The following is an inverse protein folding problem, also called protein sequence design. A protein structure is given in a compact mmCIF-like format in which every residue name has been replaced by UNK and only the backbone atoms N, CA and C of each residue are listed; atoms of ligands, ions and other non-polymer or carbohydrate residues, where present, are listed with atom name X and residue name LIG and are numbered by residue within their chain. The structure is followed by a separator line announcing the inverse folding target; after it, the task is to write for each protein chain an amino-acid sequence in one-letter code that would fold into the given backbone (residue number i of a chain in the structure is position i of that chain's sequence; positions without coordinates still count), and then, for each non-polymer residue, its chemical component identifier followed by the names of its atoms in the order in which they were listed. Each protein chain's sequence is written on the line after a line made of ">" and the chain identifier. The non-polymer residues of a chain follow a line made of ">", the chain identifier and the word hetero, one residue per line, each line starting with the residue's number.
data_IF_266907680582
#
_entry.id   IF_266907680582
#
_cell.length_a   1.000
_cell.length_b   1.000
_cell.length_c   1.000
_cell.angle_alpha   90.00
_cell.angle_beta   90.00
_cell.angle_gamma   90.00
#
_symmetry.space_group_name_H-M   'P 1'
#
loop_
_entity.id
_entity.type
_entity.pdbx_description
1 polymer ?
#
# COMPACT_ATOMS: atom_id res chain seq x y z
N UNK A 1 -1.04 15.41 13.74
CA UNK A 1 -0.83 13.74 13.01
C UNK A 1 -2.25 13.09 12.90
N UNK A 2 -2.55 13.55 11.51
CA UNK A 2 -3.69 13.45 10.61
C UNK A 2 -3.41 11.82 10.22
N UNK A 3 -4.35 10.60 10.88
CA UNK A 3 -4.27 9.57 10.49
C UNK A 3 -4.50 9.35 8.84
N UNK A 4 -3.08 8.53 8.68
CA UNK A 4 -3.00 8.24 6.91
C UNK A 4 -3.89 6.87 7.04
N UNK A 5 -5.07 7.06 6.57
CA UNK A 5 -5.99 6.28 6.18
C UNK A 5 -4.99 4.89 5.35
N UNK A 6 -4.23 4.04 5.56
CA UNK A 6 -3.87 3.06 4.95
C UNK A 6 -4.63 1.93 4.80
N UNK A 7 -5.83 2.13 4.91
CA UNK A 7 -6.80 1.21 4.94
C UNK A 7 -7.61 0.76 3.77
N UNK A 8 -6.26 0.56 2.85
CA UNK A 8 -7.04 -0.16 1.21
C UNK A 8 -6.70 -1.04 1.26
N UNK A 9 -7.94 -2.00 0.85
CA UNK A 9 -7.47 -3.71 0.84
C UNK A 9 -6.90 -3.68 -0.09
N UNK A 10 -5.44 -4.58 -0.33
CA UNK A 10 -4.37 -5.40 -1.00
C UNK A 10 -4.62 -5.60 -2.49
N UNK A 11 -6.09 -5.98 -2.58
CA UNK A 11 -6.48 -6.03 -4.04
C UNK A 11 -7.80 -5.50 -3.89
N UNK A 12 -8.11 -4.50 -5.25
CA UNK A 12 -9.52 -4.00 -5.02
C UNK A 12 -9.94 -3.53 -6.68
N UNK A 13 -11.04 -3.44 -6.93
CA UNK A 13 -12.05 -3.38 -7.92
C UNK A 13 -13.07 -2.38 -7.97
N UNK A 14 -12.46 -0.98 -8.45
CA UNK A 14 -13.18 0.31 -8.42
C UNK A 14 -13.54 1.04 -9.67
N UNK A 15 -15.04 1.23 -9.65
CA UNK A 15 -15.23 2.18 -11.04
C UNK A 15 -15.40 3.29 -10.96
N UNK A 16 -14.38 4.31 -11.96
CA UNK A 16 -14.18 5.36 -12.00
C UNK A 16 -14.87 5.91 -13.18
N UNK A 17 -15.32 7.40 -13.31
CA UNK A 17 -16.06 8.27 -14.24
C UNK A 17 -15.20 9.33 -15.39
N UNK A 18 -13.82 9.14 -14.94
CA UNK A 18 -12.79 9.70 -15.79
C UNK A 18 -11.63 9.12 -15.60
N UNK A 19 -10.88 9.26 -15.93
CA UNK A 19 -9.34 9.27 -16.21
C UNK A 19 -8.51 9.88 -14.97
N UNK A 20 -8.68 10.91 -15.26
CA UNK A 20 -8.22 12.03 -14.05
C UNK A 20 -8.67 11.75 -12.24
N UNK A 21 -10.04 11.21 -12.34
CA UNK A 21 -10.13 10.57 -10.98
C UNK A 21 -9.20 9.60 -10.69
N UNK A 22 -8.80 8.23 -11.50
CA UNK A 22 -7.81 7.79 -11.29
C UNK A 22 -6.65 8.19 -11.19
N UNK A 23 -6.25 9.34 -11.70
CA UNK A 23 -5.11 9.63 -11.13
C UNK A 23 -4.97 11.06 -10.12
N UNK A 24 -5.76 11.55 -9.62
CA UNK A 24 -6.16 11.91 -8.44
C UNK A 24 -6.06 11.16 -7.14
N UNK A 25 -6.76 9.60 -7.37
CA UNK A 25 -6.44 8.60 -6.03
C UNK A 25 -4.78 8.36 -6.56
N UNK A 26 -3.69 7.91 -7.67
CA UNK A 26 -2.80 7.29 -7.48
C UNK A 26 -2.23 8.58 -7.16
N UNK A 27 -2.19 10.33 -6.71
CA UNK A 27 -1.31 11.21 -6.46
C UNK A 27 -2.06 11.45 -4.82
N UNK A 28 -2.98 10.99 -4.60
CA UNK A 28 -3.05 10.84 -3.01
C UNK A 28 -2.49 9.52 -2.03
N UNK A 29 -2.06 8.55 -3.39
CA UNK A 29 -1.52 6.96 -2.37
C UNK A 29 0.12 7.49 -2.73
N UNK A 30 0.41 8.26 -3.55
CA UNK A 30 2.13 8.96 -3.88
C UNK A 30 2.23 9.70 -2.56
N UNK A 31 1.69 10.44 -2.66
CA UNK A 31 1.46 11.23 -1.64
C UNK A 31 1.69 10.74 0.13
N UNK A 32 0.97 9.92 0.11
CA UNK A 32 0.86 8.62 1.71
C UNK A 32 2.35 8.12 1.77
N UNK A 33 2.42 7.52 0.64
CA UNK A 33 3.38 6.38 0.04
C UNK A 33 5.10 7.48 1.13
N UNK A 34 5.22 8.91 -0.15
CA UNK A 34 5.91 9.46 0.70
C UNK A 34 6.16 10.36 1.79
N UNK A 35 5.07 10.55 2.39
CA UNK A 35 4.82 10.68 3.94
C UNK A 35 5.44 9.82 4.75
N UNK A 36 5.05 8.72 4.58
CA UNK A 36 5.68 7.39 5.59
C UNK A 36 7.10 6.82 5.43
N UNK A 37 7.90 6.93 3.93
CA UNK A 37 9.06 7.01 3.96
C UNK A 37 10.01 8.17 4.58
N UNK A 38 9.60 9.34 4.48
CA UNK A 38 10.00 9.97 5.25
C UNK A 38 10.42 9.64 6.86
N UNK A 39 9.21 10.16 7.00
CA UNK A 39 9.11 9.17 8.62
C UNK A 39 9.98 8.12 8.85
N UNK A 40 9.90 7.11 8.15
CA UNK A 40 10.77 5.58 8.30
C UNK A 40 12.66 5.97 8.21
N UNK A 41 12.75 6.97 6.95
CA UNK A 41 14.26 7.43 6.31
C UNK A 41 14.16 8.38 7.53
N UNK A 42 14.24 8.83 8.47
CA UNK A 42 14.22 9.75 9.89
C UNK A 42 14.25 9.10 11.03
N UNK A 43 13.47 8.01 11.09
CA UNK A 43 14.12 6.58 11.99
C UNK A 43 15.00 6.12 11.84
N UNK A 44 15.14 5.79 10.37
CA UNK A 44 16.38 4.80 10.62
C UNK A 44 17.75 5.42 10.47
N UNK A 45 17.47 6.79 9.98
CA UNK A 45 18.87 8.07 10.35
C UNK A 45 19.23 8.11 11.66
N UNK A 46 18.13 7.94 12.65
CA UNK A 46 18.29 8.13 14.36
C UNK A 46 19.04 6.39 14.38
N UNK A 47 18.55 5.90 14.09
CA UNK A 47 19.01 4.29 14.90
C UNK A 47 20.57 3.98 14.52
N UNK A 48 20.46 4.67 12.95
CA UNK A 48 21.75 4.82 12.55
C UNK A 48 22.88 5.79 13.47
N UNK A 49 22.73 6.51 14.05
CA UNK A 49 23.49 7.66 14.57
C UNK A 49 23.81 7.70 15.92
N UNK A 50 22.78 6.84 16.43
CA UNK A 50 23.04 6.37 17.52
C UNK A 50 22.61 4.60 18.09
N UNK A 51 23.42 4.13 18.39
CA UNK A 51 23.44 2.64 18.12
C UNK A 51 23.83 2.23 19.65
N UNK A 52 23.85 3.14 20.50
CA UNK A 52 24.03 2.61 21.72
C UNK A 52 22.08 2.89 22.46
N UNK A 53 21.69 1.88 23.17
CA UNK A 53 21.25 1.99 24.07
C UNK A 53 21.21 0.71 25.10
N UNK A 54 22.12 0.73 25.65
CA UNK A 54 21.72 -0.05 26.67
C UNK A 54 20.89 -1.77 27.69
N UNK A 55 21.88 -2.78 28.09
CA UNK A 55 21.92 -4.00 28.76
C UNK A 55 20.65 -4.59 28.29
N UNK A 56 21.38 -5.21 27.68
CA UNK A 56 20.17 -6.79 27.67
C UNK A 56 19.39 -6.82 28.18
N UNK A 57 17.77 -6.61 28.05
CA UNK A 57 17.18 -7.11 28.84
C UNK A 57 16.39 -8.52 28.69
N UNK A 58 16.03 -9.01 29.86
CA UNK A 58 15.40 -10.67 30.22
C UNK A 58 14.90 -10.83 29.11
N UNK A 59 14.25 -9.74 28.23
CA UNK A 59 13.11 -10.67 26.95
C UNK A 59 14.11 -11.10 25.97
N UNK A 60 15.10 -9.94 25.73
CA UNK A 60 16.45 -10.53 24.74
C UNK A 60 16.90 -11.75 24.81
N UNK A 61 17.65 -12.27 26.09
CA UNK A 61 17.76 -13.61 26.41
C UNK A 61 16.57 -14.88 26.46
N UNK A 62 15.35 -14.70 26.48
CA UNK A 62 14.52 -15.46 25.85
C UNK A 62 14.00 -15.92 24.64
N UNK A 63 13.88 -14.66 24.49
CA UNK A 63 14.18 -14.69 22.46
C UNK A 63 15.19 -15.63 21.82
N UNK A 64 16.61 -15.11 22.75
CA UNK A 64 18.28 -15.52 21.92
C UNK A 64 17.99 -16.98 22.29
N UNK A 65 17.31 -17.98 23.34
CA UNK A 65 17.11 -19.11 24.12
C UNK A 65 16.28 -20.16 22.50
N UNK A 66 14.77 -19.32 22.47
CA UNK A 66 14.18 -19.50 22.00
C UNK A 66 14.82 -19.85 19.93
N UNK A 67 15.49 -18.90 20.11
CA UNK A 67 16.27 -18.57 18.42
C UNK A 67 17.07 -20.38 18.38
N UNK A 68 17.83 -20.25 19.20
CA UNK A 68 19.09 -21.63 19.70
C UNK A 68 18.04 -23.12 19.49
N UNK A 69 16.52 -23.09 20.36
CA UNK A 69 15.78 -23.76 20.62
C UNK A 69 14.99 -24.18 19.05
N UNK A 70 15.15 -23.52 18.47
CA UNK A 70 13.94 -23.24 16.89
C UNK A 70 15.34 -23.68 16.01
N UNK A 71 16.94 -23.09 16.23
CA UNK A 71 17.56 -23.25 15.05
C UNK A 71 18.51 -24.49 15.42
N UNK A 72 18.52 -25.52 16.66
CA UNK A 72 18.20 -26.48 16.87
C UNK A 72 17.61 -28.05 16.28
N UNK A 73 16.11 -27.51 16.34
CA UNK A 73 14.94 -28.61 15.65
C UNK A 73 14.95 -28.18 14.20
N UNK A 74 15.43 -27.83 13.27
CA UNK A 74 15.66 -27.33 12.10
C UNK A 74 16.63 -28.17 11.47
N UNK A 75 17.39 -29.47 11.91
CA UNK A 75 18.58 -29.54 11.30
C UNK A 75 18.22 -31.32 10.30
N UNK A 76 16.32 -31.50 10.27
CA UNK A 76 16.09 -32.70 9.94
C UNK A 76 15.31 -32.13 8.87
N UNK A 77 16.31 -31.64 7.58
CA UNK A 77 15.90 -31.80 6.09
C UNK A 77 15.26 -30.87 5.36
N UNK A 78 15.67 -30.23 4.95
CA UNK A 78 15.64 -28.94 3.26
C UNK A 78 16.70 -28.59 2.78
N UNK A 79 16.74 -28.66 1.55
CA UNK A 79 17.70 -27.89 0.77
C UNK A 79 18.44 -26.46 1.07
N UNK A 80 19.30 -26.15 1.36
CA UNK A 80 19.78 -25.04 1.21
C UNK A 80 20.21 -24.19 0.11
N UNK A 81 19.24 -23.44 0.06
CA UNK A 81 19.94 -22.12 -1.08
C UNK A 81 21.06 -21.11 -0.32
N UNK A 82 22.02 -21.34 -0.66
CA UNK A 82 23.14 -20.43 -0.46
C UNK A 82 22.48 -18.87 -0.16
N UNK A 83 22.35 -19.02 1.40
CA UNK A 83 22.38 -17.12 1.54
C UNK A 83 23.80 -17.10 2.33
N UNK A 84 24.39 -15.82 1.67
CA UNK A 84 25.29 -15.27 2.07
C UNK A 84 25.79 -15.21 3.64
N UNK A 85 26.75 -15.50 3.85
CA UNK A 85 27.37 -15.77 5.18
C UNK A 85 27.80 -14.63 6.31
N UNK A 86 27.19 -13.25 6.08
CA UNK A 86 27.58 -12.20 6.39
C UNK A 86 25.94 -11.62 7.07
N UNK A 87 24.48 -11.57 7.09
CA UNK A 87 23.17 -11.77 7.46
C UNK A 87 22.40 -12.16 7.91
N UNK A 88 21.76 -11.83 8.98
CA UNK A 88 20.73 -12.07 10.06
C UNK A 88 20.41 -12.82 10.88
N UNK A 89 20.25 -12.79 12.20
CA UNK A 89 19.99 -13.22 13.02
C UNK A 89 18.22 -13.75 13.32
N UNK A 90 17.74 -13.78 12.25
CA UNK A 90 16.38 -13.85 12.41
C UNK A 90 15.82 -15.39 12.27
N UNK A 91 15.07 -15.92 13.15
CA UNK A 91 14.26 -17.22 12.62
C UNK A 91 12.95 -17.50 12.67
N UNK A 92 12.87 -18.48 12.14
CA UNK A 92 10.96 -18.50 11.64
C UNK A 92 10.59 -18.99 12.69
N UNK A 93 9.38 -18.58 13.67
CA UNK A 93 8.44 -19.23 14.11
C UNK A 93 7.30 -19.36 13.82
N UNK A 94 6.98 -20.68 13.43
CA UNK A 94 5.51 -20.45 12.52
C UNK A 94 5.93 -19.98 11.19
N UNK A 95 4.52 -18.93 10.82
CA UNK A 95 4.78 -17.75 9.91
C UNK A 95 5.61 -16.72 10.13
N UNK A 96 6.06 -16.06 11.31
CA UNK A 96 6.77 -15.37 11.86
C UNK A 96 8.27 -15.53 11.86
N UNK A 97 8.87 -13.75 11.46
CA UNK A 97 10.43 -13.92 12.05
C UNK A 97 10.87 -13.04 13.16
N UNK A 98 11.61 -13.61 13.52
CA UNK A 98 12.09 -12.95 15.13
C UNK A 98 13.46 -13.23 15.32
N UNK A 99 14.00 -11.44 15.45
CA UNK A 99 15.22 -11.29 15.59
C UNK A 99 15.65 -10.88 17.15
N UNK A 100 16.62 -11.23 17.69
CA UNK A 100 17.08 -10.92 19.45
C UNK A 100 18.13 -9.67 18.91
N UNK A 101 18.90 -9.73 17.87
CA UNK A 101 20.17 -8.69 17.07
C UNK A 101 19.44 -7.32 17.56
N UNK A 102 20.31 -6.62 17.83
CA UNK A 102 20.73 -4.96 18.03
C UNK A 102 20.46 -4.56 16.69
N UNK A 103 20.63 -5.01 15.19
CA UNK A 103 20.14 -4.42 13.87
C UNK A 103 18.90 -5.19 13.74
N UNK A 104 18.45 -5.79 14.15
CA UNK A 104 16.83 -6.65 14.05
C UNK A 104 16.20 -5.22 13.48
N UNK A 105 15.70 -4.42 13.83
CA UNK A 105 14.93 -3.01 13.89
C UNK A 105 15.61 -2.34 12.56
N UNK A 106 16.86 -2.11 12.84
CA UNK A 106 17.03 -1.25 11.63
C UNK A 106 17.20 -2.25 10.27
N UNK A 107 16.87 -3.54 10.37
CA UNK A 107 16.91 -4.50 9.22
C UNK A 107 15.86 -4.34 8.70
N UNK A 108 14.16 -4.35 9.71
CA UNK A 108 13.11 -4.18 9.46
C UNK A 108 12.81 -2.77 8.28
N UNK A 109 13.36 -1.95 9.07
CA UNK A 109 13.17 -0.36 8.68
C UNK A 109 13.52 0.00 7.12
N UNK A 110 15.01 -1.11 7.20
CA UNK A 110 15.58 -0.98 5.69
C UNK A 110 14.68 -1.20 4.71
N UNK A 111 14.34 -2.67 5.53
CA UNK A 111 13.54 -3.27 3.85
C UNK A 111 11.95 -2.41 3.72
N UNK A 112 11.46 -1.79 4.77
CA UNK A 112 10.07 -0.93 4.41
C UNK A 112 10.46 0.19 3.66
N UNK A 113 11.66 0.97 3.82
CA UNK A 113 12.15 2.20 3.08
C UNK A 113 12.60 1.43 1.31
N UNK A 114 13.19 0.26 1.24
CA UNK A 114 12.70 0.00 -0.07
C UNK A 114 11.69 -0.56 -0.93
N UNK A 115 11.17 -1.24 0.09
CA UNK A 115 9.42 -1.44 -0.45
C UNK A 115 8.94 0.02 -0.67
N UNK A 116 8.75 1.09 -0.22
CA UNK A 116 8.11 2.32 -0.17
C UNK A 116 8.65 2.92 -1.27
N UNK A 117 9.93 3.18 -1.43
CA UNK A 117 10.73 3.60 -2.76
C UNK A 117 10.25 2.84 -3.99
N UNK A 118 10.17 1.49 -3.96
CA UNK A 118 9.90 0.72 -4.88
C UNK A 118 8.24 0.45 -5.53
N UNK A 119 7.44 0.98 -4.37
CA UNK A 119 6.02 1.47 -4.26
C UNK A 119 5.97 2.54 -5.01
N UNK A 120 6.72 3.40 -4.86
CA UNK A 120 6.45 4.77 -5.53
C UNK A 120 6.73 5.05 -6.81
N UNK A 121 7.58 4.44 -7.08
CA UNK A 121 8.12 4.03 -8.77
C UNK A 121 6.75 3.40 -9.54
N UNK A 122 6.50 2.37 -9.01
CA UNK A 122 5.35 2.35 -9.62
C UNK A 122 4.66 2.96 -9.90
N UNK A 123 3.97 3.76 -8.72
CA UNK A 123 2.82 5.04 -8.88
C UNK A 123 3.45 5.99 -9.61
N UNK A 124 4.43 6.63 -9.73
CA UNK A 124 4.60 7.23 -10.50
C UNK A 124 4.55 6.72 -11.94
N UNK A 125 5.15 5.73 -12.13
CA UNK A 125 4.84 4.89 -13.68
C UNK A 125 3.38 4.89 -14.40
N UNK A 126 2.39 4.17 -13.22
CA UNK A 126 0.88 4.24 -13.74
C UNK A 126 0.46 5.98 -13.67
N UNK A 127 1.10 6.93 -12.92
CA UNK A 127 0.45 8.15 -12.84
C UNK A 127 0.48 8.49 -14.69
N UNK A 128 1.88 8.97 -15.31
CA UNK A 128 2.25 8.91 -16.53
C UNK A 128 1.85 8.36 -17.51
N UNK A 129 1.63 7.00 -17.02
CA UNK A 129 0.73 6.11 -18.02
C UNK A 129 -0.67 6.69 -18.24
N UNK A 130 -1.21 7.24 -17.19
CA UNK A 130 -2.52 7.60 -16.78
C UNK A 130 -2.67 9.11 -17.74
N UNK A 131 -1.43 10.00 -17.76
CA UNK A 131 -1.61 11.25 -18.13
C UNK A 131 -1.53 10.85 -19.74
N UNK A 132 -0.85 10.20 -20.06
CA UNK A 132 -0.86 9.63 -21.33
C UNK A 132 -2.13 9.32 -22.18
N UNK A 133 -2.79 8.69 -21.80
CA UNK A 133 -4.12 7.73 -21.62
C UNK A 133 -4.96 8.75 -21.88
N UNK A 134 -5.08 10.12 -20.62
CA UNK A 134 -5.82 11.27 -20.65
C UNK A 134 -6.07 11.81 -21.90
N UNK A 135 -4.58 12.18 -22.41
CA UNK A 135 -4.46 12.88 -23.81
C UNK A 135 -4.90 12.05 -25.26
N UNK A 136 -5.11 10.64 -25.00
CA UNK A 136 -5.49 10.14 -26.51
C UNK A 136 -7.22 9.80 -26.20
N UNK A 137 -7.79 10.47 -25.01
CA UNK A 137 -9.43 10.49 -25.14
C UNK A 137 -10.39 9.40 -25.65
N UNK A 138 -10.93 8.84 -24.63
CA UNK A 138 -12.19 7.67 -25.24
C UNK A 138 -13.85 8.57 -25.13
N UNK A 139 -13.85 10.03 -25.45
CA UNK A 139 -14.60 10.88 -25.46
C UNK A 139 -15.53 10.83 -24.26
N UNK A 140 -17.20 11.44 -24.30
CA UNK A 140 -17.63 11.34 -23.49
C UNK A 140 -18.82 10.23 -23.17
N UNK A 141 -18.94 9.53 -22.25
CA UNK A 141 -20.03 8.68 -22.32
C UNK A 141 -19.17 7.26 -21.79
N UNK A 142 -18.14 6.68 -21.17
CA UNK A 142 -17.56 5.97 -20.96
C UNK A 142 -16.96 5.76 -19.12
N UNK A 143 -16.75 4.46 -18.45
CA UNK A 143 -16.42 4.21 -17.41
C UNK A 143 -15.18 3.47 -17.48
N UNK A 144 -14.36 3.53 -16.04
CA UNK A 144 -13.10 3.24 -16.20
C UNK A 144 -13.19 2.19 -15.67
N UNK A 145 -13.29 0.64 -15.35
CA UNK A 145 -13.34 -0.15 -14.07
C UNK A 145 -11.98 -0.75 -13.90
N UNK A 146 -11.28 -0.56 -12.81
CA UNK A 146 -9.93 -0.71 -12.93
C UNK A 146 -9.69 -1.70 -11.45
N UNK A 147 -8.68 -2.40 -11.85
CA UNK A 147 -8.11 -3.14 -10.98
C UNK A 147 -6.74 -2.74 -10.63
N UNK A 148 -6.62 -2.33 -9.17
CA UNK A 148 -5.95 -1.93 -8.10
C UNK A 148 -5.42 -3.17 -6.97
N UNK A 149 -3.83 -2.68 -7.48
CA UNK A 149 -3.68 -4.30 -6.78
C UNK A 149 -2.32 -3.32 -6.18
N UNK A 150 -2.01 -3.25 -4.56
CA UNK A 150 -1.43 -3.14 -3.75
C UNK A 150 -1.47 -1.27 -3.45
N UNK A 151 -2.77 -1.02 -4.06
CA UNK A 151 -2.63 0.75 -4.15
C UNK A 151 -2.42 1.11 -5.91
N UNK A 152 -1.75 0.29 -6.86
CA UNK A 152 -1.62 0.56 -8.14
C UNK A 152 -2.40 -0.13 -9.05
N UNK A 153 -3.03 1.00 -10.03
CA UNK A 153 -3.71 0.37 -11.08
C UNK A 153 -3.28 0.18 -12.11
N UNK A 154 -3.51 -1.13 -11.88
CA UNK A 154 -2.67 -2.23 -13.26
C UNK A 154 -3.83 -2.81 -14.55
N UNK A 155 -5.07 -2.47 -14.54
CA UNK A 155 -5.52 -3.10 -15.14
C UNK A 155 -7.13 -2.34 -15.73
N UNK A 156 -7.25 -1.61 -16.57
CA UNK A 156 -8.28 -1.18 -16.97
C UNK A 156 -9.39 -1.18 -18.09
N UNK A 157 -10.25 -1.72 -17.89
CA UNK A 157 -11.36 -2.29 -19.05
C UNK A 157 -12.58 -0.55 -18.78
N UNK A 158 -12.25 -0.37 -20.40
CA UNK A 158 -12.89 0.36 -20.85
C UNK A 158 -14.25 -0.05 -21.45
N UNK A 159 -15.14 0.66 -20.52
CA UNK A 159 -16.67 0.34 -21.17
C UNK A 159 -17.79 1.38 -21.33
N UNK A 160 -18.94 1.44 -22.05
CA UNK A 160 -19.84 2.42 -22.50
C UNK A 160 -20.49 2.31 -20.95
N UNK A 161 -20.59 3.97 -20.48
CA UNK A 161 -21.77 4.32 -19.76
C UNK A 161 -23.12 4.13 -20.20
N UNK A 162 -23.55 2.79 -19.45
CA UNK A 162 -24.89 2.04 -19.57
C UNK A 162 -25.85 3.43 -19.14
N UNK A 163 -26.42 4.07 -20.57
CA UNK A 163 -27.43 5.00 -20.44
C UNK A 163 -28.36 4.26 -20.28
N UNK A 164 -29.45 4.38 -19.11
CA UNK A 164 -30.60 3.83 -19.56
C UNK A 164 -31.37 4.59 -20.26
N UNK A 165 -30.79 3.38 -21.54
CA UNK A 165 -32.14 3.55 -22.91
C UNK A 165 -33.05 2.45 -22.19
N UNK A 166 -33.83 2.58 -21.67
CA UNK A 166 -35.31 2.10 -21.18
C UNK A 166 -35.53 3.75 -20.60
N UNK A 167 -37.15 3.56 -21.61
CA UNK A 167 -37.87 4.74 -21.58
C UNK A 167 -38.48 4.62 -20.35
N UNK A 168 -38.10 5.48 -19.15
CA UNK A 168 -38.77 5.94 -18.27
C UNK A 168 -38.57 7.89 -18.19
N UNK A 169 -39.82 8.54 -19.02
CA UNK A 169 -39.41 9.66 -18.94
C UNK A 169 -40.18 9.95 -18.07
N UNK A 170 -39.15 10.42 -16.38
CA UNK A 170 -39.58 10.80 -15.07
C UNK A 170 -40.26 12.48 -15.62
N UNK A 171 -41.50 12.32 -15.67
CA UNK A 171 -42.32 13.28 -15.62
C UNK A 171 -42.39 13.90 -14.45
N UNK A 172 -41.72 15.10 -14.05
CA UNK A 172 -42.17 15.61 -12.39
C UNK A 172 -43.24 16.65 -12.93
N UNK A 173 -44.20 16.46 -12.54
CA UNK A 173 -45.41 17.38 -11.85
C UNK A 173 -45.63 17.66 -10.92
N UNK A 174 -45.42 19.04 -10.98
CA UNK A 174 -45.40 19.81 -9.53
C UNK A 174 -46.09 20.48 -9.68
N UNK A 175 -47.80 20.39 -8.75
CA UNK A 175 -48.79 21.56 -8.96
C UNK A 175 -48.16 22.43 -7.52
N UNK A 176 -48.45 23.63 -7.90
CA UNK A 176 -49.04 24.67 -6.92
C UNK A 176 -49.54 25.62 -6.51
N UNK A 177 -50.44 25.35 -5.49
CA UNK A 177 -51.29 26.32 -4.97
C UNK A 177 -51.01 27.46 -4.04
N UNK A 178 -51.59 28.61 -4.25
CA UNK A 178 -51.14 29.68 -3.33
C UNK A 178 -53.12 29.86 -2.76
N UNK A 179 -52.74 29.65 -1.30
CA UNK A 179 -53.54 30.55 -0.67
C UNK A 179 -53.78 31.42 -0.12
N UNK A 180 -54.90 32.29 -0.65
CA UNK A 180 -55.35 33.32 -0.42
C UNK A 180 -55.51 33.67 1.46
N UNK A 181 -54.53 34.44 1.57
CA UNK A 181 -54.81 34.78 2.98
C UNK A 181 -55.83 35.88 3.13
N UNK A 182 -57.02 35.43 4.23
CA UNK A 182 -58.15 36.66 4.44
C UNK A 182 -57.54 37.42 5.40
#
# INVERSE_FOLDING_TARGET
>A
MGALDLDGPATEIRTFYSIREIREMVEAEISQHRALLDDYSQWLGTLLRNPESSKKPEWAKKVSELQKILRAGSRKGEKKEEKPAYLSDWVVFKDLMLCADEFGEVEIIFEAVEELKNKIERLEKAKNSLAELERYGFGKGVVYVTYIHEGVPEKIAVKPKKTLEGEEKFRFVADFSVVKQI
#
